data_IF_045730941260
#
_entry.id   IF_045730941260
#
_cell.length_a   1.000
_cell.length_b   1.000
_cell.length_c   1.000
_cell.angle_alpha   90.00
_cell.angle_beta   90.00
_cell.angle_gamma   90.00
#
_symmetry.space_group_name_H-M   'P 1'
#
loop_
_entity.id
_entity.type
_entity.pdbx_description
1 polymer ?
#
# COMPACT_ATOMS: atom_id res chain seq x y z
N UNK A 1 23.88 19.33 4.88
CA UNK A 1 22.54 20.09 3.64
C UNK A 1 23.02 18.77 2.19
N UNK A 2 21.98 18.26 2.06
CA UNK A 2 21.26 17.23 1.27
C UNK A 2 20.01 17.09 0.91
N UNK A 3 19.42 18.50 -0.19
CA UNK A 3 17.98 18.77 -0.90
C UNK A 3 18.26 17.28 -1.40
N UNK A 4 17.07 16.09 -1.80
CA UNK A 4 17.42 15.11 -2.89
C UNK A 4 17.91 15.58 -4.13
N UNK A 5 18.81 14.76 -4.47
CA UNK A 5 19.64 15.11 -5.46
C UNK A 5 18.87 14.86 -6.95
N UNK A 6 17.77 13.89 -7.07
CA UNK A 6 16.70 13.69 -7.80
C UNK A 6 16.13 15.32 -7.93
N UNK A 7 15.31 15.99 -6.98
CA UNK A 7 14.91 17.18 -6.60
C UNK A 7 15.64 18.46 -7.28
N UNK A 8 16.93 18.36 -7.10
CA UNK A 8 17.95 19.28 -7.75
C UNK A 8 17.98 19.25 -9.13
N UNK A 9 17.98 18.48 -9.23
CA UNK A 9 18.45 18.12 -11.19
C UNK A 9 17.16 18.20 -11.27
N UNK A 10 15.53 18.22 -11.28
CA UNK A 10 14.58 18.78 -11.64
C UNK A 10 13.90 20.12 -11.46
N UNK A 11 14.08 20.90 -10.50
CA UNK A 11 14.20 22.12 -10.63
C UNK A 11 15.74 22.81 -11.55
N UNK A 12 16.69 22.25 -12.11
CA UNK A 12 17.34 22.55 -12.54
C UNK A 12 17.14 22.54 -13.86
N UNK A 13 16.34 21.54 -14.38
CA UNK A 13 16.19 21.12 -15.62
C UNK A 13 14.94 22.02 -15.59
N UNK A 14 14.26 22.79 -14.97
CA UNK A 14 13.08 23.40 -15.22
C UNK A 14 13.84 25.11 -15.37
N UNK A 15 14.53 25.60 -14.81
CA UNK A 15 15.04 26.60 -14.68
C UNK A 15 16.12 26.52 -16.12
N UNK A 16 16.56 25.73 -16.80
CA UNK A 16 17.36 25.84 -17.92
C UNK A 16 16.38 25.47 -19.45
N UNK A 17 14.78 24.90 -18.87
CA UNK A 17 13.79 25.21 -20.00
C UNK A 17 13.61 26.48 -20.25
N UNK A 18 13.11 27.06 -19.07
CA UNK A 18 12.25 28.47 -18.81
C UNK A 18 13.69 29.74 -19.35
N UNK A 19 15.11 29.37 -19.71
CA UNK A 19 15.95 30.01 -19.94
C UNK A 19 15.77 29.82 -21.29
N UNK A 20 16.01 28.41 -22.11
CA UNK A 20 15.91 28.65 -23.57
C UNK A 20 14.89 28.54 -24.23
N UNK A 21 13.47 28.67 -23.34
CA UNK A 21 12.14 29.13 -23.88
C UNK A 21 12.32 30.54 -24.52
N UNK A 22 13.23 31.59 -23.85
CA UNK A 22 13.36 32.64 -24.13
C UNK A 22 15.09 33.08 -25.32
N UNK A 23 15.11 32.19 -25.34
CA UNK A 23 16.56 31.95 -26.58
C UNK A 23 17.84 32.30 -25.29
N UNK A 24 17.93 32.06 -24.45
CA UNK A 24 18.69 32.76 -23.66
C UNK A 24 20.12 32.07 -23.28
N UNK A 25 21.15 32.65 -23.70
CA UNK A 25 22.57 32.00 -22.78
C UNK A 25 22.52 31.75 -21.45
N UNK A 26 23.46 30.87 -20.78
CA UNK A 26 23.87 31.07 -19.29
C UNK A 26 24.43 32.43 -19.23
N UNK A 27 24.97 32.48 -19.79
CA UNK A 27 26.00 34.50 -19.67
C UNK A 27 24.64 35.10 -19.98
N UNK A 28 23.91 35.49 -20.97
CA UNK A 28 23.21 36.14 -20.94
C UNK A 28 21.98 36.62 -19.93
N UNK A 29 21.71 35.20 -19.22
CA UNK A 29 20.57 35.11 -18.01
C UNK A 29 21.40 35.41 -16.93
N UNK A 30 22.74 35.00 -16.66
CA UNK A 30 23.72 35.93 -15.46
C UNK A 30 23.96 37.51 -15.47
N UNK A 31 23.71 37.87 -16.93
CA UNK A 31 24.33 39.41 -16.74
C UNK A 31 22.97 40.01 -16.20
N UNK A 32 21.32 39.43 -16.78
CA UNK A 32 20.25 39.93 -16.90
C UNK A 32 19.46 40.07 -15.47
N UNK A 33 19.90 39.06 -14.45
CA UNK A 33 19.60 38.20 -12.78
C UNK A 33 20.38 38.78 -12.29
N UNK A 34 22.00 39.68 -12.84
CA UNK A 34 22.89 39.95 -12.10
C UNK A 34 22.96 38.53 -10.91
N UNK A 35 23.35 37.87 -11.61
CA UNK A 35 23.60 36.16 -10.88
C UNK A 35 25.04 35.24 -11.41
N UNK A 36 26.49 35.50 -10.77
CA UNK A 36 27.36 34.99 -11.74
C UNK A 36 26.98 33.60 -12.44
N UNK A 37 27.38 33.45 -13.95
CA UNK A 37 27.02 32.56 -14.83
C UNK A 37 27.28 30.93 -14.35
N UNK A 38 28.59 31.01 -13.43
CA UNK A 38 28.86 30.33 -12.47
C UNK A 38 28.13 29.85 -11.89
N UNK A 39 27.66 30.28 -11.21
CA UNK A 39 25.89 29.65 -10.33
C UNK A 39 24.78 29.58 -11.31
N UNK A 40 24.63 30.03 -12.09
CA UNK A 40 23.38 29.77 -13.09
C UNK A 40 23.59 28.04 -13.61
N UNK A 41 24.75 27.55 -14.21
CA UNK A 41 25.61 26.51 -14.41
C UNK A 41 25.37 25.55 -12.62
N UNK A 42 25.81 25.67 -11.61
CA UNK A 42 25.12 24.77 -10.28
C UNK A 42 23.48 24.78 -10.41
N UNK A 43 22.94 25.67 -10.43
CA UNK A 43 21.15 25.72 -10.27
C UNK A 43 20.77 24.62 -11.58
N UNK A 44 21.37 24.66 -12.87
CA UNK A 44 20.77 23.84 -14.05
C UNK A 44 21.05 22.55 -13.97
N UNK A 45 22.52 22.04 -13.56
CA UNK A 45 22.78 20.96 -13.27
C UNK A 45 22.47 20.41 -12.07
N UNK A 46 21.61 20.70 -11.05
CA UNK A 46 21.04 20.50 -9.68
C UNK A 46 22.23 19.98 -8.75
N UNK A 47 23.33 21.26 -9.05
CA UNK A 47 24.63 20.97 -7.60
C UNK A 47 24.24 22.05 -7.04
N UNK A 48 23.35 22.81 -7.01
CA UNK A 48 22.66 23.84 -5.72
C UNK A 48 21.40 23.86 -6.05
N UNK A 49 20.67 24.40 -5.00
CA UNK A 49 19.48 24.61 -5.20
C UNK A 49 19.42 26.63 -5.06
N UNK A 50 18.39 27.11 -5.22
CA UNK A 50 17.73 28.32 -5.98
C UNK A 50 17.33 29.20 -4.63
N UNK A 51 18.00 30.44 -4.05
CA UNK A 51 17.74 30.95 -2.78
C UNK A 51 16.44 31.76 -3.41
N UNK A 52 15.18 31.79 -2.06
CA UNK A 52 14.12 32.63 -2.51
C UNK A 52 14.25 33.97 -2.95
N UNK A 53 15.72 34.88 -2.72
CA UNK A 53 16.12 36.31 -3.23
C UNK A 53 16.07 35.45 -4.51
N UNK A 54 16.84 34.88 -5.15
CA UNK A 54 17.76 34.50 -6.65
C UNK A 54 16.58 33.96 -7.67
N UNK A 55 15.51 33.25 -6.77
CA UNK A 55 14.03 32.70 -7.54
C UNK A 55 13.54 33.38 -8.28
N UNK A 56 13.04 34.65 -6.73
CA UNK A 56 12.22 35.43 -7.52
C UNK A 56 13.02 36.65 -8.75
N UNK A 57 14.15 36.65 -8.33
CA UNK A 57 14.73 37.87 -9.56
C UNK A 57 14.66 37.28 -10.92
N UNK A 58 15.20 34.98 -10.75
CA UNK A 58 15.03 34.66 -12.64
C UNK A 58 13.43 34.23 -12.72
N UNK A 59 12.83 34.11 -11.92
CA UNK A 59 11.18 34.36 -12.12
C UNK A 59 10.82 35.20 -12.88
N UNK A 60 11.42 36.63 -12.50
CA UNK A 60 10.78 37.88 -12.89
C UNK A 60 11.39 38.00 -14.39
N UNK A 61 12.43 37.64 -14.52
CA UNK A 61 13.59 37.88 -15.68
C UNK A 61 12.86 36.98 -16.94
N UNK A 62 12.40 35.69 -16.28
CA UNK A 62 12.20 34.72 -17.02
C UNK A 62 10.87 34.81 -17.72
N UNK A 63 9.74 35.72 -16.69
CA UNK A 63 8.65 35.69 -16.98
C UNK A 63 7.78 34.29 -16.41
N UNK A 64 8.30 33.42 -15.63
CA UNK A 64 7.70 31.90 -14.98
C UNK A 64 7.40 32.18 -13.68
N UNK A 65 6.75 31.09 -13.31
CA UNK A 65 6.46 30.72 -11.96
C UNK A 65 7.71 30.29 -11.24
N UNK A 66 7.43 30.61 -10.37
CA UNK A 66 9.26 29.66 -8.70
C UNK A 66 9.51 28.41 -9.00
N UNK A 67 10.87 28.98 -9.67
CA UNK A 67 11.30 27.76 -9.36
C UNK A 67 10.99 26.46 -8.29
N UNK A 68 11.39 26.95 -7.60
CA UNK A 68 11.30 26.51 -6.05
C UNK A 68 9.62 26.32 -5.48
N UNK A 69 8.71 26.62 -6.18
CA UNK A 69 7.29 26.63 -5.96
C UNK A 69 6.85 25.13 -5.23
N UNK A 70 7.49 24.09 -6.30
CA UNK A 70 6.93 22.82 -6.30
C UNK A 70 7.32 22.02 -4.57
N UNK A 71 9.03 22.69 -4.68
CA UNK A 71 9.73 22.20 -3.10
C UNK A 71 9.01 22.76 -1.81
N UNK A 72 8.08 24.35 -2.64
CA UNK A 72 7.80 25.09 -1.25
C UNK A 72 6.41 23.97 -0.62
N UNK A 73 5.77 23.81 -2.31
CA UNK A 73 4.39 23.18 -1.64
C UNK A 73 4.99 21.61 -0.88
N UNK A 74 5.91 20.75 -1.55
CA UNK A 74 5.71 19.15 -1.30
C UNK A 74 6.37 19.65 0.38
N UNK A 75 7.24 20.68 1.14
CA UNK A 75 6.76 20.73 2.39
C UNK A 75 5.84 21.35 3.19
N UNK A 76 4.62 22.21 3.03
CA UNK A 76 3.36 22.02 3.02
C UNK A 76 2.90 20.85 2.67
N UNK A 77 2.69 19.90 1.80
CA UNK A 77 2.35 18.98 1.81
C UNK A 77 2.62 18.05 2.45
N UNK A 78 3.64 17.47 2.90
CA UNK A 78 4.84 17.08 4.07
C UNK A 78 4.05 17.22 5.40
N UNK A 79 3.77 18.27 5.72
CA UNK A 79 3.32 19.08 7.06
C UNK A 79 1.41 18.69 7.32
N UNK A 80 0.60 18.91 6.18
CA UNK A 80 -0.80 18.56 5.75
C UNK A 80 -0.67 17.40 5.76
N UNK A 81 0.34 16.27 5.50
CA UNK A 81 0.00 14.80 5.48
C UNK A 81 0.18 14.32 6.74
N UNK A 82 1.46 14.99 7.93
CA UNK A 82 1.38 14.89 9.12
C UNK A 82 0.69 15.25 10.05
N UNK A 83 -0.82 15.77 9.64
CA UNK A 83 -1.74 16.67 10.73
C UNK A 83 -2.87 15.55 10.13
N UNK A 84 -2.79 15.12 9.05
CA UNK A 84 -3.78 13.76 8.21
C UNK A 84 -3.90 13.17 9.28
N UNK A 85 -1.95 12.52 9.33
CA UNK A 85 -1.86 11.45 9.81
C UNK A 85 -2.09 10.81 11.87
N UNK A 86 -2.07 12.18 11.92
CA UNK A 86 -2.20 12.80 13.48
C UNK A 86 -4.08 12.32 14.01
N UNK A 87 -4.63 13.21 13.00
CA UNK A 87 -6.51 13.39 13.36
C UNK A 87 -6.85 11.74 12.92
N UNK A 88 -5.92 11.03 11.82
CA UNK A 88 -6.54 9.79 11.29
C UNK A 88 -6.35 8.67 12.58
N UNK A 89 -5.01 8.99 13.29
CA UNK A 89 -4.98 7.96 14.22
C UNK A 89 -4.77 8.41 15.77
N UNK A 90 -6.08 9.60 16.14
CA UNK A 90 -5.92 9.81 17.73
C UNK A 90 -4.96 10.47 18.49
N UNK A 91 -3.54 10.87 17.58
CA UNK A 91 -2.40 11.35 17.87
C UNK A 91 -2.24 12.14 18.78
N UNK A 92 -2.24 12.30 20.31
CA UNK A 92 -1.36 13.53 21.05
C UNK A 92 -0.22 13.71 20.70
N UNK A 93 0.76 15.48 20.52
CA UNK A 93 1.14 16.14 19.78
C UNK A 93 2.71 15.20 20.82
N UNK A 94 2.70 14.37 22.04
CA UNK A 94 3.63 14.40 22.75
C UNK A 94 3.70 12.74 22.21
N UNK A 95 2.85 11.71 21.60
CA UNK A 95 3.15 10.33 20.75
C UNK A 95 3.66 10.47 19.53
N UNK A 96 3.20 11.62 18.96
CA UNK A 96 4.24 11.93 17.51
C UNK A 96 5.15 12.35 17.93
N UNK A 97 5.30 13.25 18.45
CA UNK A 97 6.91 13.54 19.06
C UNK A 97 7.76 12.35 19.21
N UNK A 98 7.55 11.20 20.25
CA UNK A 98 8.46 10.25 20.67
C UNK A 98 8.61 9.23 19.23
N UNK A 99 7.24 9.24 18.35
CA UNK A 99 7.40 8.42 17.17
C UNK A 99 8.50 8.83 16.18
N UNK A 100 8.44 10.04 15.92
CA UNK A 100 9.48 11.00 15.08
C UNK A 100 10.95 10.92 16.15
N UNK A 101 10.91 10.95 17.15
CA UNK A 101 12.27 11.36 17.72
C UNK A 101 12.50 12.49 17.55
N UNK A 102 11.27 13.69 17.92
CA UNK A 102 11.78 14.89 17.71
C UNK A 102 11.16 15.81 19.01
N UNK A 103 11.67 16.65 19.44
CA UNK A 103 11.41 17.00 20.80
C UNK A 103 10.03 17.95 20.79
N UNK A 104 9.04 17.96 21.85
CA UNK A 104 7.87 17.85 21.41
C UNK A 104 7.63 19.95 21.11
N UNK A 105 8.90 20.57 21.27
CA UNK A 105 8.70 21.73 21.65
C UNK A 105 8.92 22.52 20.12
N UNK A 106 9.99 21.50 19.72
CA UNK A 106 10.31 21.51 18.39
C UNK A 106 9.56 21.35 17.30
N UNK A 107 8.40 20.29 17.42
CA UNK A 107 7.57 19.53 16.49
C UNK A 107 6.29 20.92 16.60
N UNK A 108 5.69 21.19 17.70
CA UNK A 108 5.05 22.35 18.03
C UNK A 108 5.62 23.88 16.86
N UNK A 109 6.59 24.05 17.30
CA UNK A 109 7.05 25.08 15.90
C UNK A 109 6.94 24.72 14.33
N UNK A 110 7.03 23.34 13.90
CA UNK A 110 7.12 22.71 12.66
C UNK A 110 5.63 23.04 12.29
N UNK A 111 4.67 22.51 13.29
CA UNK A 111 3.39 21.90 13.27
C UNK A 111 2.45 23.91 13.16
N UNK A 112 2.68 24.81 13.81
CA UNK A 112 2.20 26.27 13.84
C UNK A 112 2.90 26.89 13.33
N UNK A 113 3.44 26.33 12.03
CA UNK A 113 4.21 27.25 11.27
C UNK A 113 5.58 28.46 11.14
N UNK A 114 5.60 28.06 12.55
CA UNK A 114 6.40 29.43 13.67
C UNK A 114 8.09 29.19 12.61
N UNK A 115 8.04 27.60 12.58
CA UNK A 115 9.58 27.55 11.79
C UNK A 115 9.58 26.43 11.24
N UNK A 116 9.99 26.62 9.91
CA UNK A 116 9.99 25.69 8.85
C UNK A 116 10.94 24.76 9.25
N UNK A 117 10.57 23.51 8.62
CA UNK A 117 10.85 21.87 8.58
C UNK A 117 12.32 21.93 8.47
N UNK A 118 13.24 21.54 9.24
CA UNK A 118 14.29 20.91 9.06
C UNK A 118 14.40 19.92 7.91
N UNK A 119 15.84 19.05 7.69
CA UNK A 119 16.13 18.29 6.84
C UNK A 119 16.16 16.71 7.58
N UNK A 120 16.56 16.65 8.67
CA UNK A 120 16.17 15.72 9.12
C UNK A 120 14.55 15.25 9.28
N UNK A 121 14.06 16.60 9.88
CA UNK A 121 12.39 16.62 10.15
C UNK A 121 11.64 15.86 9.21
N UNK A 122 11.81 16.30 7.96
CA UNK A 122 11.23 16.08 6.35
C UNK A 122 11.43 14.65 6.64
N UNK A 123 12.66 14.16 6.43
CA UNK A 123 13.33 12.46 6.21
C UNK A 123 12.72 11.34 6.80
N UNK A 124 12.72 12.05 8.35
CA UNK A 124 11.93 11.05 9.83
C UNK A 124 10.14 11.43 9.45
N UNK A 125 9.53 12.23 8.83
CA UNK A 125 8.04 12.51 8.66
C UNK A 125 7.79 11.59 7.55
N UNK A 126 8.80 11.81 6.15
CA UNK A 126 8.22 10.80 5.13
C UNK A 126 8.84 9.37 5.44
N UNK A 127 9.49 9.08 5.73
CA UNK A 127 9.76 7.65 6.50
C UNK A 127 8.49 7.13 7.33
N UNK A 128 7.79 8.06 8.58
CA UNK A 128 7.12 7.52 9.42
C UNK A 128 5.73 7.16 8.20
N UNK A 129 5.18 8.57 7.02
CA UNK A 129 4.25 8.33 6.47
C UNK A 129 4.72 7.29 5.26
N UNK A 130 5.90 6.95 5.05
CA UNK A 130 6.00 5.87 4.45
C UNK A 130 6.10 4.81 4.65
N UNK A 131 6.14 4.54 6.18
CA UNK A 131 6.31 3.38 6.70
C UNK A 131 4.59 3.18 7.16
N UNK A 132 4.01 3.85 7.14
CA UNK A 132 2.66 3.79 7.35
C UNK A 132 2.01 2.60 6.72
N UNK A 133 2.57 1.95 5.70
CA UNK A 133 2.15 0.72 4.95
C UNK A 133 2.69 -0.37 5.63
N UNK A 134 4.26 0.00 6.54
CA UNK A 134 4.64 -0.87 7.64
C UNK A 134 4.28 -0.98 8.74
N UNK A 135 3.83 -0.11 9.33
CA UNK A 135 3.12 -0.11 10.80
C UNK A 135 1.63 -1.22 10.66
N UNK A 136 1.44 -1.01 9.87
CA UNK A 136 -0.05 -2.59 9.41
C UNK A 136 0.51 -3.69 9.80
N UNK A 137 2.11 -3.46 9.92
CA UNK A 137 2.56 -5.15 10.32
C UNK A 137 2.90 -5.05 11.60
N UNK A 138 2.71 -4.01 12.76
CA UNK A 138 3.15 -4.08 13.66
C UNK A 138 1.88 -4.18 14.73
N UNK A 139 0.69 -4.49 14.22
CA UNK A 139 -0.59 -4.60 15.11
C UNK A 139 -0.79 -6.21 14.84
N UNK A 140 0.20 -7.09 14.65
CA UNK A 140 0.00 -8.70 14.78
C UNK A 140 1.48 -8.73 15.14
N UNK A 141 1.80 -8.29 16.27
CA UNK A 141 3.00 -8.77 17.05
C UNK A 141 3.18 -10.06 17.24
N UNK A 142 4.27 -11.68 16.89
CA UNK A 142 4.24 -12.12 17.33
C UNK A 142 5.80 -11.85 18.01
N UNK A 143 5.52 -13.28 19.32
CA UNK A 143 7.21 -12.74 20.33
C UNK A 143 8.08 -12.67 19.58
N UNK A 144 8.83 -13.18 18.16
CA UNK A 144 9.91 -13.28 18.00
C UNK A 144 10.03 -12.22 17.14
N UNK A 145 8.94 -11.19 16.73
CA UNK A 145 9.65 -9.99 15.85
C UNK A 145 9.81 -10.21 14.48
N UNK A 146 9.15 -11.39 14.07
CA UNK A 146 9.13 -11.90 12.54
C UNK A 146 7.25 -11.81 12.17
N UNK A 147 7.24 -11.29 10.88
CA UNK A 147 6.06 -11.40 10.12
C UNK A 147 5.93 -12.46 9.24
N UNK A 148 5.40 -13.74 10.11
CA UNK A 148 4.93 -14.63 8.85
C UNK A 148 3.58 -14.93 8.92
N UNK A 149 2.89 -14.62 7.79
CA UNK A 149 1.32 -15.40 7.75
C UNK A 149 1.58 -16.70 7.93
N UNK A 150 0.33 -16.70 8.62
CA UNK A 150 -0.27 -18.15 9.11
C UNK A 150 0.30 -19.59 7.93
N UNK A 151 0.92 -20.69 7.87
CA UNK A 151 0.69 -21.91 7.46
C UNK A 151 -0.22 -22.56 7.56
N UNK A 152 -0.69 -23.20 6.44
CA UNK A 152 -2.37 -23.62 5.77
C UNK A 152 -2.13 -25.43 6.63
N UNK A 153 -2.28 -25.80 7.98
CA UNK A 153 -2.38 -27.05 8.16
C UNK A 153 -3.50 -27.60 7.19
N UNK A 154 -3.08 -28.26 6.17
CA UNK A 154 -4.07 -29.01 6.07
C UNK A 154 -4.98 -29.98 6.63
N UNK A 155 -4.30 -30.53 7.27
CA UNK A 155 -5.08 -31.72 7.62
C UNK A 155 -6.09 -30.97 9.31
N UNK A 156 -5.52 -30.10 10.02
CA UNK A 156 -6.70 -29.29 10.68
C UNK A 156 -7.58 -28.75 9.87
N UNK A 157 -7.37 -27.99 8.66
CA UNK A 157 -8.40 -27.26 7.59
C UNK A 157 -9.74 -28.43 7.71
N UNK A 158 -8.59 -29.56 7.29
CA UNK A 158 -9.86 -30.66 7.07
C UNK A 158 -10.91 -30.98 7.65
N UNK A 159 -10.06 -31.82 8.88
CA UNK A 159 -11.06 -31.25 9.94
C UNK A 159 -12.19 -30.63 10.55
N UNK A 160 -11.90 -29.58 10.26
CA UNK A 160 -12.62 -28.33 10.49
C UNK A 160 -13.93 -28.44 9.55
N UNK A 161 -13.63 -28.57 8.01
CA UNK A 161 -14.40 -28.69 6.76
C UNK A 161 -15.36 -30.01 7.07
N UNK A 162 -14.90 -31.40 7.91
CA UNK A 162 -15.60 -32.19 8.08
C UNK A 162 -16.68 -31.71 9.22
N UNK A 163 -16.15 -31.05 10.44
CA UNK A 163 -17.09 -30.85 11.49
C UNK A 163 -18.06 -30.32 10.85
N UNK A 164 -17.84 -28.92 10.09
CA UNK A 164 -19.43 -27.79 9.52
C UNK A 164 -20.20 -29.05 8.63
N UNK A 165 -19.90 -30.11 8.43
CA UNK A 165 -20.43 -30.59 7.35
C UNK A 165 -20.89 -31.65 8.51
N UNK A 166 -20.21 -32.22 9.42
CA UNK A 166 -21.18 -33.34 10.66
C UNK A 166 -22.02 -32.34 11.07
N UNK A 167 -22.05 -31.24 11.71
CA UNK A 167 -22.79 -30.61 12.55
C UNK A 167 -23.94 -30.28 11.43
N UNK A 168 -24.27 -30.37 10.14
CA UNK A 168 -25.12 -30.46 9.58
C UNK A 168 -26.23 -32.07 9.38
N UNK A 169 -25.59 -32.73 9.50
CA UNK A 169 -25.84 -34.13 9.33
C UNK A 169 -26.20 -34.58 7.79
N UNK A 170 -25.09 -33.77 7.02
CA UNK A 170 -24.99 -34.23 5.56
C UNK A 170 -23.62 -35.02 5.19
N UNK A 171 -24.27 -35.81 4.21
CA UNK A 171 -23.41 -37.06 3.22
C UNK A 171 -22.59 -35.84 2.78
N UNK A 172 -21.22 -36.78 2.21
CA UNK A 172 -19.88 -35.96 1.54
C UNK A 172 -20.48 -35.59 -0.15
N UNK A 173 -21.91 -36.69 -0.50
CA UNK A 173 -22.21 -35.88 -1.32
C UNK A 173 -23.11 -34.59 -1.79
N UNK A 174 -24.31 -34.74 -0.16
CA UNK A 174 -25.12 -34.07 0.03
C UNK A 174 -24.92 -32.21 -0.22
N UNK A 175 -23.28 -32.59 0.80
CA UNK A 175 -22.71 -31.31 1.40
C UNK A 175 -22.08 -30.60 -0.31
N UNK A 176 -21.17 -31.11 -0.63
CA UNK A 176 -20.89 -30.89 -2.23
C UNK A 176 -22.07 -30.58 -3.38
N UNK A 177 -23.05 -30.67 -3.25
CA UNK A 177 -24.10 -30.44 -3.73
C UNK A 177 -24.41 -28.89 -3.62
N UNK A 178 -24.57 -28.88 -2.15
CA UNK A 178 -24.64 -27.03 -1.85
C UNK A 178 -23.66 -25.76 -2.34
N UNK A 179 -23.03 -26.28 -2.80
CA UNK A 179 -21.83 -25.10 -3.63
C UNK A 179 -22.14 -24.63 -5.20
N UNK A 180 -22.06 -23.30 -5.29
CA UNK A 180 -22.44 -23.18 -6.47
C UNK A 180 -21.76 -23.32 -7.67
N UNK A 181 -20.86 -24.23 -7.43
CA UNK A 181 -19.51 -25.44 -8.42
C UNK A 181 -19.79 -26.47 -7.19
N UNK A 182 -20.95 -27.52 -8.12
CA UNK A 182 -20.69 -28.39 -7.18
C UNK A 182 -19.58 -29.49 -7.06
N UNK A 183 -19.33 -30.10 -5.74
CA UNK A 183 -18.25 -31.05 -5.63
C UNK A 183 -18.62 -31.98 -5.70
N UNK A 184 -18.08 -33.28 -6.14
CA UNK A 184 -18.06 -34.68 -6.11
C UNK A 184 -17.45 -35.00 -4.59
N UNK A 185 -18.38 -36.30 -3.83
CA UNK A 185 -17.63 -37.31 -2.81
C UNK A 185 -16.38 -36.92 -2.56
N UNK A 186 -15.71 -37.70 -3.31
CA UNK A 186 -14.21 -37.65 -4.25
C UNK A 186 -13.79 -36.40 -3.25
N UNK A 187 -13.94 -35.50 -4.08
CA UNK A 187 -13.34 -34.05 -3.94
C UNK A 187 -13.24 -33.94 -2.42
N UNK A 188 -14.49 -33.68 -1.73
CA UNK A 188 -15.25 -33.11 -0.65
C UNK A 188 -14.37 -34.34 0.29
N UNK A 189 -14.37 -35.40 0.28
CA UNK A 189 -13.32 -36.10 1.19
C UNK A 189 -11.81 -35.75 1.31
N UNK A 190 -11.30 -35.70 0.18
CA UNK A 190 -9.76 -35.11 -0.40
C UNK A 190 -9.43 -33.83 0.68
N UNK A 191 -10.64 -32.98 0.51
CA UNK A 191 -10.66 -31.71 1.57
C UNK A 191 -10.36 -32.65 2.91
N UNK A 192 -11.50 -33.15 3.34
CA UNK A 192 -11.50 -33.68 5.13
C UNK A 192 -10.08 -34.36 5.27
N UNK A 193 -9.74 -35.01 4.75
CA UNK A 193 -8.53 -35.76 4.69
C UNK A 193 -7.29 -34.73 4.41
N UNK A 194 -7.42 -33.18 4.15
CA UNK A 194 -6.10 -32.62 4.22
C UNK A 194 -5.39 -32.64 2.62
N UNK A 195 -5.79 -33.52 1.92
CA UNK A 195 -4.95 -33.61 0.51
C UNK A 195 -5.03 -32.50 -0.27
N UNK A 196 -6.34 -31.95 -0.13
CA UNK A 196 -6.11 -30.48 -0.99
C UNK A 196 -6.62 -29.17 -0.51
N UNK A 197 -6.46 -28.34 -0.77
CA UNK A 197 -7.53 -27.19 -0.68
C UNK A 197 -8.63 -26.78 -1.30
N UNK A 198 -9.59 -26.46 -1.18
CA UNK A 198 -10.51 -26.04 -1.60
C UNK A 198 -10.28 -24.73 -2.41
N UNK A 199 -10.41 -24.26 -3.31
CA UNK A 199 -10.50 -22.94 -4.15
C UNK A 199 -11.51 -22.01 -3.87
N UNK A 200 -11.05 -21.05 -3.90
CA UNK A 200 -12.17 -19.83 -3.24
C UNK A 200 -13.18 -19.87 -2.69
N UNK A 201 -13.91 -19.87 -4.20
CA UNK A 201 -15.56 -20.00 -4.66
C UNK A 201 -15.98 -21.07 -3.76
N UNK A 202 -15.47 -21.95 -3.53
CA UNK A 202 -15.82 -23.83 -2.44
C UNK A 202 -15.99 -23.31 -1.20
N UNK A 203 -14.60 -22.35 -0.97
CA UNK A 203 -14.56 -22.37 0.42
C UNK A 203 -15.04 -20.86 1.00
N UNK A 204 -15.50 -20.40 0.05
CA UNK A 204 -16.64 -19.36 0.75
C UNK A 204 -18.08 -20.10 0.87
N UNK A 205 -17.89 -20.72 0.30
CA UNK A 205 -19.80 -21.87 -0.10
C UNK A 205 -19.55 -22.27 1.62
N UNK A 206 -18.44 -23.06 1.81
CA UNK A 206 -18.14 -23.93 3.22
C UNK A 206 -18.32 -22.71 4.64
N UNK A 207 -17.55 -21.70 4.43
CA UNK A 207 -17.45 -20.74 5.08
C UNK A 207 -19.38 -20.64 5.50
N UNK A 208 -19.98 -19.80 4.44
CA UNK A 208 -21.31 -19.66 4.78
C UNK A 208 -22.32 -20.72 5.28
N UNK A 209 -22.05 -21.97 4.77
CA UNK A 209 -23.07 -23.42 5.19
C UNK A 209 -22.42 -23.47 6.72
N UNK A 210 -21.14 -23.46 7.78
CA UNK A 210 -20.47 -23.07 8.60
C UNK A 210 -20.98 -22.37 9.34
N UNK A 211 -21.57 -21.01 8.65
CA UNK A 211 -21.93 -19.88 9.54
C UNK A 211 -20.14 -18.92 10.01
N UNK A 212 -19.36 -20.04 9.81
CA UNK A 212 -17.75 -19.32 10.05
C UNK A 212 -17.25 -18.39 9.10
N UNK A 213 -16.40 -17.91 9.17
CA UNK A 213 -15.37 -16.67 8.76
C UNK A 213 -14.18 -17.91 8.01
N UNK A 214 -14.15 -17.65 6.82
CA UNK A 214 -12.84 -18.31 5.47
C UNK A 214 -11.75 -18.54 6.75
N UNK A 215 -10.76 -17.11 6.72
CA UNK A 215 -9.39 -17.44 7.93
C UNK A 215 -9.53 -18.71 8.76
N UNK A 216 -11.21 -18.69 9.74
CA UNK A 216 -11.41 -20.06 10.44
C UNK A 216 -10.92 -21.36 10.32
N UNK A 217 -11.34 -21.64 8.72
CA UNK A 217 -11.17 -22.70 8.33
C UNK A 217 -10.15 -23.25 8.01
N UNK A 218 -9.32 -22.22 7.59
CA UNK A 218 -7.71 -22.38 7.21
C UNK A 218 -7.05 -22.30 8.32
N UNK A 219 -6.70 -21.47 9.40
CA UNK A 219 -6.16 -21.44 10.14
C UNK A 219 -6.28 -21.50 11.49
N UNK A 220 -7.44 -21.65 11.70
CA UNK A 220 -8.55 -22.19 13.11
C UNK A 220 -8.88 -20.86 14.26
N UNK A 221 -9.10 -20.85 15.12
CA UNK A 221 -9.92 -19.94 16.02
C UNK A 221 -8.81 -18.35 16.34
N UNK A 222 -7.86 -18.59 16.34
CA UNK A 222 -6.95 -17.21 16.52
C UNK A 222 -6.76 -16.43 15.18
N UNK A 223 -6.93 -17.25 14.27
CA UNK A 223 -7.04 -16.21 12.94
C UNK A 223 -8.47 -15.77 12.55
N UNK A 224 -9.35 -16.04 13.07
CA UNK A 224 -10.89 -16.13 12.60
C UNK A 224 -11.10 -14.44 12.37
N UNK A 225 -10.72 -13.91 12.67
CA UNK A 225 -10.68 -11.94 12.44
C UNK A 225 -9.89 -11.90 12.02
N UNK A 226 -8.53 -12.09 11.27
CA UNK A 226 -7.58 -11.86 10.55
C UNK A 226 -7.79 -11.10 9.02
N UNK A 227 -9.51 -10.91 8.74
CA UNK A 227 -9.83 -9.98 7.56
C UNK A 227 -10.90 -9.60 8.28
N UNK A 228 -11.36 -8.26 7.26
CA UNK A 228 -11.93 -7.01 7.78
C UNK A 228 -13.76 -7.69 7.40
N UNK A 229 -14.41 -7.53 8.32
CA UNK A 229 -16.14 -8.12 8.01
C UNK A 229 -16.38 -7.53 6.52
N UNK A 230 -17.17 -8.31 6.07
CA UNK A 230 -17.89 -8.10 4.43
C UNK A 230 -19.08 -8.02 4.59
N UNK A 231 -19.95 -7.44 4.03
CA UNK A 231 -21.63 -7.90 3.98
C UNK A 231 -21.84 -9.66 4.18
N UNK A 232 -23.50 -9.49 4.36
CA UNK A 232 -23.60 -10.88 3.62
C UNK A 232 -23.74 -11.31 2.89
N UNK A 233 -23.23 -12.92 2.09
CA UNK A 233 -23.71 -12.87 0.57
C UNK A 233 -24.98 -13.40 0.58
N UNK A 234 -26.26 -13.13 -0.24
CA UNK A 234 -26.97 -14.24 -0.41
C UNK A 234 -27.12 -15.27 -1.12
N UNK A 235 -26.09 -14.80 -2.41
CA UNK A 235 -25.96 -15.74 -3.52
C UNK A 235 -24.62 -15.43 -4.26
N UNK A 236 -23.68 -16.68 -4.17
CA UNK A 236 -22.76 -16.79 -5.06
C UNK A 236 -22.65 -16.93 -5.95
N UNK A 237 -22.13 -15.54 -6.67
CA UNK A 237 -21.78 -15.71 -8.12
C UNK A 237 -20.90 -16.89 -8.82
N UNK A 238 -20.59 -16.98 -10.08
CA UNK A 238 -19.08 -17.20 -10.22
C UNK A 238 -18.32 -16.53 -10.27
N UNK A 239 -16.90 -16.50 -9.52
CA UNK A 239 -16.01 -15.50 -9.69
C UNK A 239 -15.58 -15.17 -11.06
N UNK A 240 -15.82 -13.43 -11.22
CA UNK A 240 -15.14 -13.04 -12.41
C UNK A 240 -13.06 -12.26 -12.19
N UNK A 241 -12.28 -13.30 -12.76
CA UNK A 241 -11.34 -12.99 -12.69
C UNK A 241 -10.61 -11.77 -12.83
N UNK A 242 -11.40 -11.43 -14.21
CA UNK A 242 -11.32 -9.87 -14.55
C UNK A 242 -11.45 -8.94 -13.33
N UNK A 243 -12.54 -8.37 -12.78
CA UNK A 243 -13.12 -7.91 -12.02
C UNK A 243 -12.51 -7.80 -10.57
N UNK A 244 -11.95 -9.18 -10.42
CA UNK A 244 -11.54 -9.23 -9.19
C UNK A 244 -9.87 -8.87 -9.34
N UNK A 245 -9.01 -8.97 -10.54
CA UNK A 245 -7.60 -8.39 -11.13
C UNK A 245 -7.46 -6.94 -10.77
N UNK A 246 -8.89 -6.35 -11.01
CA UNK A 246 -8.60 -4.85 -11.14
C UNK A 246 -8.69 -4.98 -9.20
N UNK A 247 -9.66 -4.98 -8.61
CA UNK A 247 -9.45 -5.12 -6.99
C UNK A 247 -7.77 -5.54 -6.90
N UNK A 248 -7.17 -6.46 -7.46
CA UNK A 248 -5.97 -6.76 -6.40
C UNK A 248 -4.71 -5.65 -7.63
N UNK A 249 -5.45 -5.12 -8.19
CA UNK A 249 -4.57 -3.96 -9.08
C UNK A 249 -4.54 -2.65 -7.88
N UNK A 250 -6.17 -2.56 -7.65
CA UNK A 250 -6.16 -1.51 -6.94
C UNK A 250 -5.40 -1.03 -5.33
N UNK A 251 -5.29 -2.46 -5.03
CA UNK A 251 -4.89 -2.94 -3.50
C UNK A 251 -3.57 -2.54 -4.22
N UNK A 252 -2.98 -2.85 -4.92
CA UNK A 252 -1.22 -2.75 -5.20
C UNK A 252 -0.96 -0.82 -5.63
N UNK A 253 -1.65 -0.73 -5.62
CA UNK A 253 -1.73 0.59 -6.28
C UNK A 253 -2.24 2.39 -5.12
N UNK A 254 -2.99 1.29 -3.75
CA UNK A 254 -3.17 2.31 -2.80
C UNK A 254 -1.74 2.14 -1.89
N UNK A 255 -1.16 1.41 -2.25
CA UNK A 255 0.45 1.54 -1.92
C UNK A 255 1.64 1.87 -2.39
N UNK A 256 1.07 2.36 -3.66
CA UNK A 256 2.17 3.48 -4.49
C UNK A 256 3.82 2.44 -4.83
N UNK A 257 2.90 0.91 -4.74
CA UNK A 257 4.43 -0.15 -5.40
C UNK A 257 3.77 -0.64 -6.53
N UNK A 258 5.26 -0.73 -7.34
CA UNK A 258 5.37 -1.75 -8.71
C UNK A 258 5.19 -2.94 -7.99
N UNK A 259 4.58 -3.56 -9.32
CA UNK A 259 4.60 -5.43 -9.12
C UNK A 259 5.63 -5.47 -8.04
N UNK A 260 6.91 -5.72 -8.48
CA UNK A 260 7.86 -6.31 -8.10
C UNK A 260 7.79 -6.44 -6.68
N UNK A 261 7.98 -5.13 -6.27
CA UNK A 261 7.96 -4.72 -4.41
C UNK A 261 6.71 -5.31 -3.77
N UNK A 262 5.89 -5.31 -4.71
CA UNK A 262 4.18 -5.44 -4.34
C UNK A 262 4.42 -7.06 -3.80
N UNK A 263 4.91 -8.01 -4.87
CA UNK A 263 5.22 -8.91 -4.92
C UNK A 263 5.93 -9.72 -3.68
N UNK A 264 7.29 -8.63 -2.86
CA UNK A 264 7.62 -9.16 -1.77
C UNK A 264 6.91 -9.10 -0.35
N UNK A 265 5.57 -8.57 -0.33
CA UNK A 265 5.13 -8.49 0.52
C UNK A 265 4.16 -9.88 1.05
N UNK A 266 4.16 -11.06 0.04
CA UNK A 266 3.21 -12.22 -0.01
C UNK A 266 4.59 -13.34 0.93
N UNK A 267 4.07 -14.28 1.23
CA UNK A 267 4.47 -15.53 1.89
C UNK A 267 4.23 -16.79 1.19
N UNK A 268 4.95 -17.41 0.22
CA UNK A 268 6.20 -17.13 -0.25
C UNK A 268 6.27 -15.69 -0.89
N UNK A 269 7.39 -15.15 -1.44
CA UNK A 269 7.38 -13.70 -2.46
C UNK A 269 6.08 -14.23 -4.00
N UNK A 270 5.51 -13.28 -4.13
CA UNK A 270 4.63 -13.53 -5.77
C UNK A 270 5.59 -13.22 -7.04
N UNK A 271 6.46 -13.31 -7.85
CA UNK A 271 6.61 -12.85 -9.30
C UNK A 271 5.85 -11.68 -10.04
N UNK A 272 6.77 -10.57 -10.55
CA UNK A 272 5.94 -9.58 -11.25
C UNK A 272 5.33 -10.19 -12.31
N UNK A 273 5.44 -11.35 -12.91
CA UNK A 273 4.68 -12.09 -13.98
C UNK A 273 3.48 -12.32 -13.38
N UNK A 274 3.76 -13.20 -12.14
CA UNK A 274 2.57 -14.06 -12.05
C UNK A 274 1.23 -12.78 -11.51
N UNK A 275 1.50 -11.81 -10.80
CA UNK A 275 1.29 -10.79 -10.42
C UNK A 275 0.46 -9.66 -11.94
N UNK A 276 1.06 -9.79 -12.71
CA UNK A 276 0.42 -9.63 -13.88
C UNK A 276 -0.64 -10.18 -14.63
N UNK A 277 -0.46 -11.60 -14.43
CA UNK A 277 -1.26 -12.11 -14.80
C UNK A 277 -2.62 -12.16 -14.38
N UNK A 278 -2.63 -12.23 -12.75
CA UNK A 278 -3.57 -12.09 -11.85
C UNK A 278 -4.41 -10.71 -12.01
N UNK A 279 -3.88 -9.32 -11.99
CA UNK A 279 -4.14 -7.99 -12.42
C UNK A 279 -4.95 -7.97 -13.64
N UNK A 280 -4.75 -8.47 -14.64
CA UNK A 280 -5.12 -8.75 -15.41
C UNK A 280 -6.30 -9.85 -16.08
N UNK A 281 -6.29 -10.54 -14.69
CA UNK A 281 -7.36 -11.52 -14.64
C UNK A 281 -7.36 -12.97 -15.58
N UNK A 282 -6.01 -12.73 -16.58
CA UNK A 282 -5.07 -14.19 -17.00
C UNK A 282 -5.40 -15.40 -16.12
N UNK A 283 -5.06 -14.81 -14.79
CA UNK A 283 -5.02 -15.78 -14.15
C UNK A 283 -5.76 -15.66 -12.62
N UNK A 284 -5.69 -16.68 -11.64
CA UNK A 284 -6.80 -16.50 -10.83
C UNK A 284 -5.79 -17.18 -9.62
N UNK A 285 -5.29 -16.10 -8.47
CA UNK A 285 -4.44 -16.67 -7.47
C UNK A 285 -4.97 -17.95 -6.46
N UNK A 286 -4.15 -18.96 -5.90
CA UNK A 286 -4.76 -19.64 -5.42
C UNK A 286 -5.21 -19.01 -3.72
N UNK A 287 -6.10 -19.70 -3.33
CA UNK A 287 -7.30 -19.19 -2.31
C UNK A 287 -6.40 -18.72 -0.81
N UNK A 288 -4.64 -19.18 -0.96
CA UNK A 288 -4.02 -18.75 0.04
C UNK A 288 -3.46 -17.60 -0.17
N UNK A 289 -3.39 -17.30 -1.33
CA UNK A 289 -3.00 -16.08 -2.22
C UNK A 289 -3.75 -14.95 -2.10
N UNK A 290 -5.36 -15.59 -2.18
CA UNK A 290 -5.99 -14.45 -2.16
C UNK A 290 -6.61 -13.78 -0.94
N UNK A 291 -6.13 -14.85 0.13
CA UNK A 291 -6.48 -14.45 1.52
C UNK A 291 -5.46 -13.26 2.16
N UNK A 292 -3.78 -13.24 1.74
CA UNK A 292 -2.93 -12.45 1.97
C UNK A 292 -3.42 -11.22 0.95
N UNK A 293 -4.20 -11.17 -0.02
CA UNK A 293 -4.09 -10.05 -0.80
C UNK A 293 -5.11 -9.37 0.25
N UNK A 294 -5.97 -10.47 0.51
CA UNK A 294 -7.37 -9.32 1.46
C UNK A 294 -6.61 -9.09 2.59
N UNK A 295 -5.91 -9.91 3.08
CA UNK A 295 -5.24 -8.97 4.36
C UNK A 295 -3.89 -8.15 4.39
N UNK A 296 -3.22 -8.09 3.68
CA UNK A 296 -2.74 -6.92 3.03
C UNK A 296 -3.58 -5.83 2.74
N UNK A 297 -4.50 -5.89 1.98
CA UNK A 297 -5.66 -4.87 1.18
C UNK A 297 -6.08 -4.41 2.62
N UNK A 298 -6.46 -4.81 3.49
CA UNK A 298 -6.96 -4.90 4.69
C UNK A 298 -9.13 -4.57 3.79
N UNK A 299 -8.88 -5.34 3.29
CA UNK A 299 -10.52 -5.54 2.65
C UNK A 299 -11.05 -6.65 3.04
N UNK A 300 -12.52 -7.11 2.88
CA UNK A 300 -13.41 -8.54 2.87
C UNK A 300 -13.12 -8.82 2.16
N UNK A 301 -12.76 -10.81 2.33
CA UNK A 301 -12.97 -11.66 0.89
C UNK A 301 -14.22 -11.24 -0.20
N UNK A 302 -15.37 -10.77 0.23
CA UNK A 302 -16.81 -10.36 0.12
C UNK A 302 -16.29 -9.14 -0.95
N UNK A 303 -15.90 -7.82 -0.94
CA UNK A 303 -15.39 -7.17 -1.30
C UNK A 303 -14.18 -7.93 -2.84
N UNK A 304 -13.55 -8.37 -1.96
CA UNK A 304 -12.24 -8.72 -3.42
C UNK A 304 -12.51 -9.74 -3.92
N UNK A 305 -13.58 -11.07 -3.69
CA UNK A 305 -13.99 -11.85 -4.82
C UNK A 305 -14.99 -11.31 -5.43
N UNK A 306 -15.84 -10.59 -4.82
CA UNK A 306 -17.31 -9.85 -5.83
C UNK A 306 -17.60 -8.77 -5.69
N UNK A 307 -16.76 -7.90 -5.00
CA UNK A 307 -17.07 -6.39 -5.03
C UNK A 307 -18.12 -6.11 -4.10
N UNK A 308 -18.20 -6.76 -3.60
CA UNK A 308 -19.39 -6.52 -2.80
C UNK A 308 -19.41 -5.66 -1.04
N UNK A 309 -19.50 -4.58 -0.51
CA UNK A 309 -18.96 -3.89 0.63
C UNK A 309 -19.39 -4.47 1.75
#
# INVERSE_FOLDING_TARGET
MQINKDELIKMGNHLKEARLSKQLTQEELARLSNISQATIVKYENGLRSISKKNDRILSDVLGAESFIKDMIQRKQQVLIDLEKYQTKNIFSREDLSKKLGIEISLLNKFLNQSRPLSKNAIVKITQLLSNEGKEILMDIKQEDGSFKLPIIDKIAMGKRIQEIRKNRGETLEKFGKNFTRPAGKNVVNRWEKGTNIPDIERLMNVAYLGKVAVPYILYGETFSKMLKKGSRISKFEKLDSFRMGLRLRKIRRDYRLEREDFGKFFSPPITKWSMDKYENGKDIPNTDRIIQYAYIGKVSLNFLIYGVN
#
